data_IF_343021122200
#
_entry.id   IF_343021122200
#
_cell.length_a   1.000
_cell.length_b   1.000
_cell.length_c   1.000
_cell.angle_alpha   90.00
_cell.angle_beta   90.00
_cell.angle_gamma   90.00
#
_symmetry.space_group_name_H-M   'P 1'
#
loop_
_entity.id
_entity.type
_entity.pdbx_description
1 polymer ?
#
# COMPACT_ATOMS: atom_id res chain seq x y z
N UNK A 1 11.46 0.53 -32.08
CA UNK A 1 12.12 1.95 -32.33
C UNK A 1 12.87 1.72 -33.14
N UNK A 2 12.14 2.75 -34.33
CA UNK A 2 13.55 2.55 -35.52
C UNK A 2 14.76 3.87 -35.53
N UNK A 3 14.61 4.59 -34.64
CA UNK A 3 15.67 5.73 -34.62
C UNK A 3 16.11 5.38 -32.76
N UNK A 4 17.27 4.65 -32.57
CA UNK A 4 17.66 4.44 -31.38
C UNK A 4 17.57 5.97 -30.63
N UNK A 5 18.70 7.20 -31.32
CA UNK A 5 19.20 8.82 -30.59
C UNK A 5 17.56 9.49 -29.89
N UNK A 6 16.66 9.42 -31.09
CA UNK A 6 15.22 9.93 -30.86
C UNK A 6 14.58 9.45 -29.40
N UNK A 7 14.88 7.71 -29.50
CA UNK A 7 14.04 7.19 -28.29
C UNK A 7 14.56 7.51 -27.24
N UNK A 8 16.25 7.33 -27.02
CA UNK A 8 16.78 7.82 -25.70
C UNK A 8 16.64 9.04 -25.36
N UNK A 9 16.30 10.05 -26.21
CA UNK A 9 16.23 11.17 -26.17
C UNK A 9 14.88 11.97 -25.14
N UNK A 10 13.89 11.06 -25.77
CA UNK A 10 12.48 11.34 -25.57
C UNK A 10 12.53 10.61 -24.23
N UNK A 11 12.76 9.32 -23.91
CA UNK A 11 13.51 8.68 -22.48
C UNK A 11 13.74 9.48 -21.34
N UNK A 12 14.86 10.39 -21.55
CA UNK A 12 15.63 11.30 -20.52
C UNK A 12 14.60 12.21 -20.42
N UNK A 13 14.17 12.70 -21.22
CA UNK A 13 12.65 14.18 -21.49
C UNK A 13 11.78 14.06 -20.42
N UNK A 14 10.96 12.50 -20.78
CA UNK A 14 10.13 12.13 -19.64
C UNK A 14 10.74 11.40 -18.73
N UNK A 15 11.61 10.65 -17.96
CA UNK A 15 12.64 10.64 -16.80
C UNK A 15 12.80 11.99 -16.08
N UNK A 16 13.11 13.13 -16.97
CA UNK A 16 12.83 14.22 -16.51
C UNK A 16 11.78 15.25 -15.68
N UNK A 17 10.74 14.94 -16.63
CA UNK A 17 9.60 15.54 -16.45
C UNK A 17 8.80 14.63 -15.28
N UNK A 18 9.06 13.59 -14.71
CA UNK A 18 8.44 13.00 -13.75
C UNK A 18 9.14 13.86 -12.67
N UNK A 19 7.02 14.44 -11.86
CA UNK A 19 7.61 15.19 -10.76
C UNK A 19 8.50 14.43 -9.52
N UNK A 20 9.27 14.97 -8.82
CA UNK A 20 10.25 14.91 -7.94
C UNK A 20 9.92 13.60 -6.89
N UNK A 21 8.58 13.42 -6.60
CA UNK A 21 7.92 12.81 -5.93
C UNK A 21 7.99 11.03 -6.38
N UNK A 22 7.99 11.06 -7.95
CA UNK A 22 8.17 9.89 -8.80
C UNK A 22 9.06 10.07 -9.22
N UNK A 23 10.35 10.64 -8.84
CA UNK A 23 12.30 10.53 -9.54
C UNK A 23 12.48 9.15 -8.75
N UNK A 24 12.70 7.71 -9.56
CA UNK A 24 13.31 6.77 -8.57
C UNK A 24 14.39 7.21 -8.57
N UNK A 25 15.26 7.66 -8.82
CA UNK A 25 16.76 8.26 -7.99
C UNK A 25 16.74 9.26 -7.62
N UNK A 26 15.84 9.52 -6.57
CA UNK A 26 16.12 10.90 -5.71
C UNK A 26 15.48 10.45 -4.27
N UNK A 27 15.22 9.27 -4.26
CA UNK A 27 14.85 8.61 -2.60
C UNK A 27 15.94 7.56 -1.84
N UNK A 28 16.49 7.53 -0.85
CA UNK A 28 17.01 6.58 -0.34
C UNK A 28 16.21 5.78 -0.27
N UNK A 29 16.90 4.50 -0.19
CA UNK A 29 16.00 3.54 0.36
C UNK A 29 15.73 3.14 1.88
N UNK A 30 14.55 3.05 2.09
CA UNK A 30 14.17 3.11 3.39
C UNK A 30 14.18 2.01 4.45
N UNK A 31 15.28 1.73 4.87
CA UNK A 31 14.86 0.52 5.97
C UNK A 31 14.23 0.81 7.14
N UNK A 32 12.41 0.43 6.98
CA UNK A 32 11.70 0.21 7.98
C UNK A 32 11.47 -1.35 8.32
N UNK A 33 12.60 -2.40 7.82
CA UNK A 33 12.71 -3.43 8.80
C UNK A 33 11.39 -4.03 8.78
N UNK A 34 10.23 -3.82 7.78
CA UNK A 34 8.63 -4.33 8.04
C UNK A 34 8.96 -5.72 6.79
N UNK A 35 10.00 -5.25 5.70
CA UNK A 35 9.97 -6.17 4.52
C UNK A 35 10.86 -7.63 4.93
N UNK A 36 10.45 -8.85 4.98
CA UNK A 36 11.23 -9.77 5.41
C UNK A 36 12.81 -9.62 4.14
N UNK A 37 14.11 -9.73 5.18
CA UNK A 37 15.02 -10.23 4.25
C UNK A 37 15.34 -11.49 3.89
N UNK A 38 16.17 -11.78 2.90
CA UNK A 38 16.19 -12.83 2.23
C UNK A 38 15.99 -14.16 2.80
N UNK A 39 16.96 -14.27 4.10
CA UNK A 39 16.70 -14.98 5.06
C UNK A 39 15.82 -15.62 5.88
N UNK A 40 14.76 -14.27 5.95
CA UNK A 40 13.73 -14.39 6.64
C UNK A 40 12.56 -15.06 6.10
N UNK A 41 12.68 -14.83 4.57
CA UNK A 41 11.66 -15.23 3.72
C UNK A 41 11.93 -16.95 3.19
N UNK A 42 13.15 -17.20 3.39
CA UNK A 42 13.09 -18.19 3.50
C UNK A 42 12.77 -19.44 4.55
N UNK A 43 13.28 -19.18 5.72
CA UNK A 43 12.60 -19.95 6.48
C UNK A 43 11.06 -19.67 7.13
N UNK A 44 10.59 -18.60 6.70
CA UNK A 44 9.06 -18.47 6.74
C UNK A 44 8.33 -19.05 5.65
N UNK A 45 9.02 -19.45 4.36
CA UNK A 45 8.84 -20.63 3.48
C UNK A 45 8.47 -21.82 3.76
N UNK A 46 9.74 -21.96 5.04
CA UNK A 46 10.19 -23.98 5.10
C UNK A 46 8.86 -23.79 6.48
N UNK A 47 8.13 -22.98 7.41
CA UNK A 47 6.94 -22.96 8.37
C UNK A 47 6.24 -24.18 8.21
N UNK A 48 5.75 -24.85 9.38
CA UNK A 48 4.99 -26.13 9.09
C UNK A 48 3.47 -24.41 9.66
N UNK A 49 2.82 -24.55 8.82
CA UNK A 49 1.52 -23.93 8.94
C UNK A 49 0.66 -24.48 9.75
N UNK A 50 0.66 -25.72 10.36
CA UNK A 50 -0.22 -26.65 11.07
C UNK A 50 0.31 -26.49 12.59
N UNK A 51 1.67 -26.01 12.83
CA UNK A 51 2.06 -25.93 14.16
C UNK A 51 2.54 -24.11 14.46
N UNK A 52 3.10 -23.67 13.31
CA UNK A 52 2.98 -22.09 13.65
C UNK A 52 2.66 -21.58 12.57
N UNK A 53 1.93 -20.26 12.84
CA UNK A 53 1.87 -19.18 11.98
C UNK A 53 2.76 -18.95 10.59
N UNK A 54 2.04 -19.13 9.37
CA UNK A 54 3.34 -17.89 8.50
C UNK A 54 3.06 -16.14 8.52
N UNK A 55 4.50 -15.87 8.75
CA UNK A 55 4.15 -14.39 8.72
C UNK A 55 3.88 -13.75 7.23
N UNK A 56 3.16 -13.10 7.07
CA UNK A 56 3.03 -12.63 5.94
C UNK A 56 4.30 -11.85 5.43
N UNK A 57 4.61 -12.03 4.41
CA UNK A 57 5.25 -10.25 4.30
C UNK A 57 5.10 -9.71 3.41
N UNK A 58 4.54 -8.52 4.04
CA UNK A 58 3.73 -7.33 3.16
C UNK A 58 4.33 -6.70 2.29
N UNK A 59 5.53 -7.36 1.59
CA UNK A 59 6.35 -6.76 0.31
C UNK A 59 5.31 -5.98 0.09
N UNK A 60 5.03 -4.57 0.67
CA UNK A 60 4.26 -3.28 0.02
C UNK A 60 5.41 -2.47 -0.99
N UNK A 61 5.04 -2.72 -2.69
CA UNK A 61 6.23 -2.17 -3.39
C UNK A 61 6.01 -0.62 -2.84
N UNK A 62 4.69 -0.15 -2.22
CA UNK A 62 5.33 1.02 -1.68
C UNK A 62 5.53 1.08 -0.23
N UNK A 63 6.92 1.58 -0.46
CA UNK A 63 8.05 1.39 1.42
C UNK A 63 7.87 2.75 1.86
N UNK A 64 7.37 3.33 2.00
CA UNK A 64 6.79 4.96 2.45
C UNK A 64 6.40 5.27 3.52
N UNK A 65 5.00 5.27 3.50
CA UNK A 65 4.39 5.35 4.71
C UNK A 65 2.61 4.99 4.44
N UNK A 66 2.02 4.36 4.91
CA UNK A 66 0.75 3.80 4.94
C UNK A 66 -0.52 4.99 3.90
N UNK A 67 -0.08 6.32 4.14
CA UNK A 67 -0.72 6.98 3.48
C UNK A 67 -0.09 7.46 2.10
N UNK A 68 0.84 6.65 1.75
CA UNK A 68 1.66 6.66 0.17
C UNK A 68 0.62 5.29 -0.78
N UNK A 69 0.11 4.38 0.39
CA UNK A 69 -0.19 3.52 -0.57
C UNK A 69 -1.23 3.40 -1.15
N UNK A 70 -2.18 4.42 0.12
CA UNK A 70 -3.38 4.69 -0.64
C UNK A 70 -3.78 5.75 -1.76
N UNK A 71 -4.19 4.79 -2.46
CA UNK A 71 -4.29 6.21 -3.99
C UNK A 71 -5.93 6.26 -3.92
N UNK A 72 -6.30 7.56 -3.77
CA UNK A 72 -7.18 7.82 -3.95
C UNK A 72 -7.57 8.94 -5.19
N UNK A 73 -8.37 8.24 -6.18
CA UNK A 73 -8.47 9.06 -7.60
C UNK A 73 -9.75 9.81 -7.67
N UNK A 74 -9.11 11.05 -7.86
CA UNK A 74 -10.37 12.19 -7.53
C UNK A 74 -10.17 13.24 -9.41
N UNK A 75 -11.70 13.23 -10.16
CA UNK A 75 -11.80 14.33 -11.08
C UNK A 75 -11.20 15.45 -11.04
N UNK A 76 -10.67 15.70 -12.26
CA UNK A 76 -9.40 16.99 -12.34
C UNK A 76 -10.67 18.36 -11.97
N UNK A 77 -11.97 17.87 -11.61
CA UNK A 77 -12.92 19.28 -11.64
C UNK A 77 -12.65 19.54 -9.63
N UNK A 78 -12.40 17.99 -8.82
CA UNK A 78 -12.34 18.40 -7.33
C UNK A 78 -11.12 18.93 -6.78
N UNK A 79 -11.28 20.38 -6.78
CA UNK A 79 -9.98 21.35 -6.45
C UNK A 79 -10.24 21.77 -4.81
N UNK A 80 -11.39 21.30 -4.77
CA UNK A 80 -12.14 21.45 -3.29
C UNK A 80 -12.12 20.62 -2.17
N UNK A 81 -11.70 19.26 -2.55
CA UNK A 81 -11.88 18.21 -1.51
C UNK A 81 -10.02 17.18 -1.51
N UNK A 82 -9.39 17.83 -1.97
CA UNK A 82 -7.74 17.76 -1.56
C UNK A 82 -6.88 18.50 -0.45
N UNK A 83 -8.27 19.07 0.09
CA UNK A 83 -7.32 20.01 1.22
C UNK A 83 -7.95 19.45 2.20
N UNK A 84 -8.72 18.25 2.54
CA UNK A 84 -8.91 17.69 4.02
C UNK A 84 -7.63 16.89 4.56
N UNK A 85 -7.02 17.08 5.64
CA UNK A 85 -6.08 16.58 6.06
C UNK A 85 -6.92 15.09 6.51
N UNK A 86 -6.50 14.24 6.30
CA UNK A 86 -6.97 12.43 6.87
C UNK A 86 -6.81 13.11 8.01
N UNK A 87 -8.64 12.62 8.91
CA UNK A 87 -8.41 12.36 10.31
C UNK A 87 -7.50 11.43 10.85
N UNK A 88 -6.39 12.62 11.79
CA UNK A 88 -5.54 11.14 12.57
C UNK A 88 -6.20 10.93 14.12
N UNK A 89 -6.22 10.00 14.03
CA UNK A 89 -6.52 9.40 15.39
C UNK A 89 -5.14 9.29 16.28
N UNK A 90 -5.12 9.79 17.74
CA UNK A 90 -3.73 9.34 18.28
C UNK A 90 -4.26 7.73 18.60
N UNK A 91 -2.75 7.09 17.95
CA UNK A 91 -2.54 5.66 18.35
C UNK A 91 -2.62 5.50 20.06
N UNK A 92 -3.50 4.38 20.23
CA UNK A 92 -3.91 3.87 21.41
C UNK A 92 -2.18 2.91 21.68
N UNK A 93 -2.02 3.41 23.02
CA UNK A 93 -1.10 2.16 23.66
C UNK A 93 -1.56 0.37 23.39
N UNK A 94 -0.98 -0.28 22.50
CA UNK A 94 -1.94 -1.47 22.69
C UNK A 94 -1.38 -2.03 23.84
N UNK A 95 -2.51 -1.94 24.66
CA UNK A 95 -2.86 -2.59 25.62
C UNK A 95 -3.71 -3.69 26.26
N UNK A 96 -4.39 -3.59 24.83
CA UNK A 96 -5.52 -4.88 24.16
C UNK A 96 -4.71 -6.31 24.15
N UNK A 97 -5.77 -7.27 24.30
CA UNK A 97 -5.68 -8.14 24.14
C UNK A 97 -5.51 -8.78 22.52
N UNK A 98 -4.62 -9.80 21.99
CA UNK A 98 -4.32 -10.05 20.38
C UNK A 98 -5.71 -10.38 20.06
N UNK A 99 -6.76 -10.07 19.06
CA UNK A 99 -7.31 -10.75 18.66
C UNK A 99 -7.15 -10.96 16.88
N UNK A 100 -7.62 -12.21 16.32
CA UNK A 100 -7.79 -12.16 15.22
C UNK A 100 -8.62 -11.61 14.10
N UNK A 101 -8.34 -10.65 13.30
CA UNK A 101 -9.50 -10.06 12.42
C UNK A 101 -9.16 -10.63 10.97
N UNK A 102 -9.85 -10.89 10.21
CA UNK A 102 -10.51 -11.17 9.10
C UNK A 102 -10.85 -9.88 8.07
N UNK A 103 -10.21 -9.69 7.57
CA UNK A 103 -10.31 -8.64 6.69
C UNK A 103 -10.23 -8.24 4.79
N UNK A 104 -11.68 -7.59 4.47
CA UNK A 104 -12.02 -7.83 2.75
C UNK A 104 -12.10 -6.42 2.33
N UNK A 105 -11.82 -6.33 1.55
CA UNK A 105 -11.96 -5.03 0.47
C UNK A 105 -13.16 -5.64 -0.78
N UNK A 106 -14.06 -4.87 -1.19
CA UNK A 106 -14.82 -4.73 -1.97
C UNK A 106 -14.93 -3.35 -3.09
N UNK A 107 -15.35 -3.06 -4.00
CA UNK A 107 -15.31 -2.93 -5.21
C UNK A 107 -16.31 -2.94 -6.26
N UNK A 108 -17.10 -2.09 -5.86
CA UNK A 108 -18.22 -2.26 -7.43
C UNK A 108 -18.41 -0.70 -8.65
N UNK A 109 -18.06 -1.53 -9.75
CA UNK A 109 -17.32 -0.79 -10.87
C UNK A 109 -15.95 -0.41 -10.70
N UNK A 110 -15.30 -1.13 -9.73
CA UNK A 110 -13.95 -0.89 -9.81
C UNK A 110 -13.11 -0.11 -11.33
N UNK A 111 -12.26 0.67 -10.88
CA UNK A 111 -11.51 1.35 -12.20
C UNK A 111 -12.17 2.30 -13.05
N UNK A 112 -13.43 2.58 -12.49
CA UNK A 112 -14.33 4.19 -13.44
C UNK A 112 -14.39 5.03 -12.34
N UNK A 113 -14.81 5.98 -12.26
CA UNK A 113 -15.19 6.94 -11.85
C UNK A 113 -16.09 6.86 -11.12
N UNK A 114 -17.36 6.39 -11.01
CA UNK A 114 -18.29 5.24 -10.47
C UNK A 114 -18.14 4.76 -9.58
N UNK A 115 -16.99 4.58 -9.43
CA UNK A 115 -16.43 3.32 -8.26
C UNK A 115 -17.12 3.06 -7.10
N UNK A 116 -17.51 2.54 -6.10
CA UNK A 116 -17.84 2.17 -5.09
C UNK A 116 -17.44 0.95 -4.38
N UNK A 117 -16.35 1.68 -2.92
CA UNK A 117 -15.76 0.42 -2.33
C UNK A 117 -16.24 0.34 -1.14
N UNK A 118 -15.87 -0.62 -0.60
CA UNK A 118 -16.47 -1.50 0.79
C UNK A 118 -15.28 -2.11 1.29
N UNK A 119 -15.05 -1.49 2.68
CA UNK A 119 -14.17 -2.36 3.68
C UNK A 119 -14.96 -3.12 5.10
N UNK A 120 -14.31 -4.64 5.08
CA UNK A 120 -15.50 -5.38 5.51
C UNK A 120 -14.01 -5.69 7.06
N UNK A 121 -14.45 -5.69 8.41
CA UNK A 121 -13.59 -6.40 9.38
C UNK A 121 -14.75 -7.39 10.09
N UNK A 122 -14.19 -8.61 10.32
CA UNK A 122 -14.92 -9.51 10.80
C UNK A 122 -13.60 -10.34 12.06
N UNK A 123 -14.22 -10.85 13.52
CA UNK A 123 -13.45 -11.30 14.28
C UNK A 123 -13.55 -12.77 14.32
N UNK A 124 -15.05 -13.18 14.56
CA UNK A 124 -15.59 -14.30 15.09
C UNK A 124 -17.43 -14.05 14.97
N UNK A 125 -18.26 -15.31 15.27
CA UNK A 125 -19.61 -15.31 15.20
C UNK A 125 -19.80 -14.66 16.55
N UNK A 126 -21.01 -14.05 16.44
CA UNK A 126 -21.63 -13.29 17.96
C UNK A 126 -20.27 -12.34 18.74
N UNK A 127 -19.16 -11.99 18.06
CA UNK A 127 -18.61 -11.46 18.68
C UNK A 127 -19.10 -9.55 19.06
N UNK A 128 -18.89 -8.81 19.82
CA UNK A 128 -19.76 -7.43 19.61
C UNK A 128 -18.98 -6.48 19.22
N UNK A 129 -18.02 -6.83 18.32
CA UNK A 129 -17.28 -5.50 17.22
C UNK A 129 -17.84 -6.34 15.77
N UNK A 130 -18.15 -6.79 15.34
CA UNK A 130 -18.33 -6.66 14.46
C UNK A 130 -19.19 -6.11 13.81
#
# INVERSE_FOLDING_TARGET
CENKRACVNMAKTLKNAIAQKWNPTSMPERADGLDLNEGQAKANAEVDVSKNPRVFNPDITEKKSPENAIRIFLPNTAKDNCLKKPGKRKARAPNGPMITAYTDGSSINNGTANAKTGAGVWISDNNPLN
#
